data_IF_598151830208
#
_entry.id   IF_598151830208
#
_cell.length_a   1.000
_cell.length_b   1.000
_cell.length_c   1.000
_cell.angle_alpha   90.00
_cell.angle_beta   90.00
_cell.angle_gamma   90.00
#
_symmetry.space_group_name_H-M   'P 1'
#
loop_
_entity.id
_entity.type
_entity.pdbx_description
1 polymer ?
#
# COMPACT_ATOMS: atom_id res chain seq x y z
N UNK A 1 15.89 -1.69 3.48
CA UNK A 1 15.54 -0.62 3.69
C UNK A 1 16.08 0.58 3.19
N UNK A 2 17.63 0.46 3.35
CA UNK A 2 18.41 1.00 2.51
C UNK A 2 18.28 1.48 1.38
N UNK A 3 17.72 0.55 0.57
CA UNK A 3 17.20 0.89 -1.00
C UNK A 3 16.21 1.95 -1.22
N UNK A 4 15.28 2.05 -0.58
CA UNK A 4 13.90 2.75 -0.01
C UNK A 4 14.80 4.12 -0.26
N UNK A 5 15.51 4.23 0.55
CA UNK A 5 16.60 5.74 0.98
C UNK A 5 17.29 6.02 0.01
N UNK A 6 18.39 5.10 -0.79
CA UNK A 6 18.29 5.52 -1.97
C UNK A 6 18.33 5.92 -2.87
N UNK A 7 16.32 6.06 -3.26
CA UNK A 7 15.47 6.66 -4.00
C UNK A 7 14.49 7.37 -3.23
N UNK A 8 14.37 7.68 -2.16
CA UNK A 8 13.82 8.49 -1.02
C UNK A 8 14.44 9.26 0.34
N UNK A 9 15.70 9.83 -0.03
CA UNK A 9 16.79 10.56 0.97
C UNK A 9 16.05 10.97 1.99
N UNK A 10 15.05 12.05 1.38
CA UNK A 10 13.91 12.74 2.38
C UNK A 10 13.05 12.33 3.29
N UNK A 11 12.99 11.23 3.29
CA UNK A 11 12.28 10.66 4.28
C UNK A 11 12.12 11.01 5.65
N UNK A 12 11.02 11.30 6.48
CA UNK A 12 11.22 11.65 8.30
C UNK A 12 11.61 10.47 8.71
N UNK A 13 12.02 11.20 10.13
CA UNK A 13 12.22 9.46 10.70
C UNK A 13 11.28 8.63 11.68
N UNK A 14 9.62 8.96 11.24
CA UNK A 14 8.98 8.29 11.34
C UNK A 14 8.23 7.39 10.13
N UNK A 15 8.65 7.89 8.84
CA UNK A 15 8.67 7.17 7.31
C UNK A 15 9.31 6.47 7.65
N UNK A 16 10.96 6.17 8.20
CA UNK A 16 11.78 5.27 8.41
C UNK A 16 11.65 4.24 8.94
N UNK A 17 10.98 4.71 10.04
CA UNK A 17 10.35 3.72 11.04
C UNK A 17 9.05 2.67 10.34
N UNK A 18 8.70 3.26 9.81
CA UNK A 18 7.20 2.59 9.12
C UNK A 18 8.34 1.93 8.25
N UNK A 19 8.66 2.15 7.28
CA UNK A 19 8.87 1.38 6.61
C UNK A 19 9.95 -0.01 6.75
N UNK A 20 11.16 0.24 7.67
CA UNK A 20 12.04 -0.39 8.01
C UNK A 20 11.12 -1.54 9.22
N UNK A 21 9.98 -1.38 9.63
CA UNK A 21 9.15 -2.58 9.98
C UNK A 21 8.56 -3.44 9.11
N UNK A 22 8.45 -3.09 8.33
CA UNK A 22 7.24 -3.84 7.09
C UNK A 22 7.81 -4.74 6.87
N UNK A 23 9.22 -5.14 7.15
CA UNK A 23 10.42 -6.52 6.26
C UNK A 23 9.79 -7.33 7.73
N UNK A 24 10.06 -7.21 8.76
CA UNK A 24 9.22 -8.21 9.47
C UNK A 24 8.30 -8.55 9.80
N UNK A 25 7.08 -7.64 9.62
CA UNK A 25 5.69 -7.65 9.46
C UNK A 25 5.08 -8.67 8.84
N UNK A 26 5.89 -8.01 7.44
CA UNK A 26 5.40 -9.21 6.62
C UNK A 26 6.03 -10.45 6.46
N UNK A 27 6.66 -10.86 6.71
CA UNK A 27 7.42 -12.27 6.96
C UNK A 27 6.65 -13.29 8.29
N UNK A 28 5.86 -12.23 9.51
CA UNK A 28 5.58 -13.12 10.29
C UNK A 28 4.11 -13.35 9.62
N UNK A 29 3.66 -12.08 8.96
CA UNK A 29 2.04 -12.72 8.53
C UNK A 29 2.44 -13.79 7.19
N UNK A 30 2.97 -13.73 6.43
CA UNK A 30 3.40 -14.48 5.04
C UNK A 30 3.21 -15.96 5.56
N UNK A 31 4.17 -15.91 6.92
CA UNK A 31 4.19 -17.52 7.88
C UNK A 31 2.69 -18.36 7.44
N UNK A 32 1.69 -16.91 7.92
CA UNK A 32 0.81 -17.64 8.08
C UNK A 32 -0.63 -17.43 7.03
N UNK A 33 -0.52 -16.30 6.16
CA UNK A 33 -1.27 -16.23 5.14
C UNK A 33 -0.43 -15.62 4.22
N UNK A 34 -0.49 -16.61 3.08
CA UNK A 34 0.68 -16.04 1.52
C UNK A 34 0.61 -14.72 0.49
N UNK A 35 0.84 -13.69 1.28
CA UNK A 35 0.45 -12.69 0.31
C UNK A 35 1.57 -12.33 -0.58
N UNK A 36 2.52 -12.27 -0.49
CA UNK A 36 3.62 -12.59 -1.05
C UNK A 36 4.97 -13.99 -1.27
N UNK A 37 5.03 -14.39 -2.45
CA UNK A 37 5.49 -15.70 -2.73
C UNK A 37 6.75 -15.69 -2.15
N UNK A 38 7.03 -16.74 -1.43
CA UNK A 38 8.50 -17.37 -0.91
C UNK A 38 9.28 -16.84 -1.43
N UNK A 39 9.69 -16.91 -2.73
CA UNK A 39 11.19 -16.03 -3.35
C UNK A 39 11.26 -14.40 -3.07
N UNK A 40 9.83 -14.02 -3.07
CA UNK A 40 9.73 -12.74 -3.45
C UNK A 40 9.61 -12.06 -1.81
N UNK A 41 9.83 -12.50 -0.90
CA UNK A 41 9.88 -12.31 0.69
C UNK A 41 10.98 -11.79 1.27
N UNK A 42 12.45 -12.34 0.59
CA UNK A 42 13.42 -12.38 1.30
C UNK A 42 13.81 -10.63 -0.19
N UNK A 43 12.91 -10.57 -0.85
CA UNK A 43 13.46 -9.42 -1.60
C UNK A 43 12.07 -8.51 -1.51
N UNK A 44 11.65 -7.99 -0.37
CA UNK A 44 9.69 -7.35 -0.14
C UNK A 44 10.26 -6.11 -0.58
N UNK A 45 11.40 -5.24 0.11
CA UNK A 45 11.91 -3.82 -0.02
C UNK A 45 11.93 -3.19 -2.24
N UNK A 46 12.45 -4.25 -3.05
CA UNK A 46 12.79 -4.58 -3.92
C UNK A 46 11.73 -4.43 -4.89
N UNK A 47 11.06 -5.90 -4.63
CA UNK A 47 10.01 -6.58 -5.99
C UNK A 47 8.59 -5.75 -5.01
N UNK A 48 8.48 -5.56 -3.87
CA UNK A 48 6.91 -4.85 -3.40
C UNK A 48 6.51 -3.43 -2.99
N UNK A 49 7.69 -3.23 -2.60
CA UNK A 49 7.65 -1.58 -1.33
C UNK A 49 8.37 -0.63 -2.57
N UNK A 50 9.13 -0.51 -3.04
CA UNK A 50 9.95 0.06 -3.90
C UNK A 50 8.94 0.22 -5.37
N UNK A 51 8.93 -1.07 -5.91
CA UNK A 51 7.80 -1.32 -7.40
C UNK A 51 6.62 -0.04 -7.05
N UNK A 52 5.34 -0.71 -5.66
CA UNK A 52 4.54 0.31 -5.19
C UNK A 52 4.94 1.82 -5.26
N UNK A 53 6.13 2.32 -4.94
CA UNK A 53 6.82 3.74 -4.57
C UNK A 53 7.36 4.01 -5.89
N UNK A 54 7.19 3.09 -7.07
CA UNK A 54 7.52 3.75 -8.69
C UNK A 54 6.60 4.80 -8.68
N UNK A 55 5.07 4.42 -8.56
CA UNK A 55 4.03 5.62 -8.74
C UNK A 55 3.98 6.84 -8.20
N UNK A 56 5.13 7.19 -7.02
CA UNK A 56 5.34 8.47 -6.67
C UNK A 56 6.20 8.81 -7.56
N UNK A 57 7.00 8.57 -8.70
CA UNK A 57 7.70 9.13 -9.28
C UNK A 57 6.95 10.03 -10.64
N UNK A 58 5.96 9.53 -10.62
CA UNK A 58 5.27 9.96 -12.18
C UNK A 58 3.69 10.67 -11.63
N UNK A 59 3.29 10.87 -10.14
CA UNK A 59 2.72 10.66 -9.73
C UNK A 59 2.16 11.95 -8.01
N UNK A 60 2.40 12.59 -8.32
CA UNK A 60 1.74 13.41 -6.58
C UNK A 60 0.74 13.63 -6.23
N UNK A 61 0.21 12.69 -5.13
CA UNK A 61 -1.16 13.20 -4.35
C UNK A 61 -1.28 14.19 -3.86
N UNK A 62 -2.56 15.41 -3.79
CA UNK A 62 -2.24 16.07 -2.96
C UNK A 62 -2.64 16.13 -1.66
N UNK A 63 -2.65 16.76 -0.71
CA UNK A 63 -3.01 16.05 0.86
C UNK A 63 -4.54 16.26 0.73
N UNK A 64 -5.13 15.24 1.32
CA UNK A 64 -6.87 15.27 1.45
C UNK A 64 -7.23 14.44 0.56
N UNK A 65 -6.41 14.05 -0.69
CA UNK A 65 -7.04 13.35 -1.71
C UNK A 65 -7.14 12.02 -1.35
N UNK A 66 -8.17 11.06 -2.05
CA UNK A 66 -8.64 9.94 -1.92
C UNK A 66 -8.37 8.91 -2.96
N UNK A 67 -7.70 8.05 -2.42
CA UNK A 67 -6.74 6.83 -3.41
C UNK A 67 -7.12 5.24 -2.90
N UNK A 68 -8.40 4.98 -3.94
CA UNK A 68 -8.44 3.83 -4.50
C UNK A 68 -7.70 2.42 -4.40
N UNK A 69 -6.71 1.39 -4.00
CA UNK A 69 -5.84 0.60 -3.99
C UNK A 69 -6.86 -0.62 -4.45
N UNK A 70 -7.03 -0.84 -5.74
CA UNK A 70 -7.81 -2.40 -6.49
C UNK A 70 -7.06 -3.72 -6.19
N UNK A 71 -7.73 -4.53 -5.35
CA UNK A 71 -6.92 -6.14 -5.49
C UNK A 71 -5.35 -6.04 -4.58
N UNK A 72 -5.65 -4.91 -3.85
CA UNK A 72 -4.55 -4.82 -2.94
C UNK A 72 -3.77 -5.67 -2.43
N UNK A 73 -4.80 -7.17 -2.44
CA UNK A 73 -3.41 -8.58 -2.01
C UNK A 73 -3.37 -8.08 -0.35
N UNK A 74 -1.85 -8.66 -0.45
CA UNK A 74 -1.36 -8.18 1.32
C UNK A 74 -1.06 -6.75 1.60
N UNK A 75 -1.47 -5.40 0.44
CA UNK A 75 -1.06 -3.97 0.75
C UNK A 75 -0.65 -3.34 -0.38
N UNK A 76 -0.03 -4.29 -0.90
CA UNK A 76 1.14 -3.34 -2.28
C UNK A 76 -0.33 -2.97 -3.37
N UNK A 77 0.05 -1.51 -3.74
CA UNK A 77 1.02 -0.75 -4.08
C UNK A 77 0.80 0.00 -2.25
N UNK A 78 -0.81 0.01 -1.80
CA UNK A 78 -1.40 0.85 -1.07
C UNK A 78 -0.59 1.43 -0.01
N UNK A 79 -0.03 0.36 0.91
CA UNK A 79 0.79 0.16 2.28
C UNK A 79 1.44 1.34 2.01
N UNK A 80 2.54 0.37 1.36
CA UNK A 80 3.86 2.00 0.55
C UNK A 80 3.96 3.34 0.28
N UNK A 81 2.21 3.44 -0.67
CA UNK A 81 1.78 4.75 -0.49
C UNK A 81 1.81 5.75 0.92
N UNK A 82 0.88 5.31 0.98
CA UNK A 82 0.38 5.61 2.24
C UNK A 82 1.33 6.29 3.39
N UNK A 83 2.64 5.74 3.85
CA UNK A 83 3.60 6.01 4.25
C UNK A 83 4.31 7.00 3.98
N UNK A 84 4.36 7.38 2.82
CA UNK A 84 4.92 7.94 1.40
C UNK A 84 4.26 9.12 2.39
N UNK A 85 2.76 8.62 1.62
CA UNK A 85 2.05 10.44 1.88
C UNK A 85 0.64 10.14 2.80
N UNK A 86 1.46 10.76 3.70
CA UNK A 86 0.62 10.13 5.35
C UNK A 86 -0.69 11.66 5.44
N UNK A 87 -0.57 12.34 4.69
CA UNK A 87 -1.87 13.34 4.13
C UNK A 87 -2.71 12.78 3.27
N UNK A 88 -2.46 11.82 2.93
CA UNK A 88 -3.62 11.08 1.39
C UNK A 88 -4.22 10.14 2.34
N UNK A 89 -5.59 9.51 2.14
CA UNK A 89 -6.92 8.59 2.24
C UNK A 89 -6.50 7.38 1.21
N UNK A 90 -6.07 6.03 1.55
CA UNK A 90 -5.90 4.87 1.12
C UNK A 90 -6.76 3.92 1.47
N UNK A 91 -7.81 3.58 0.40
CA UNK A 91 -8.58 2.63 0.57
C UNK A 91 -8.32 1.37 -0.23
N UNK A 92 -8.33 0.57 0.77
CA UNK A 92 -7.50 -0.91 0.22
C UNK A 92 -8.59 -2.01 -0.16
N UNK A 93 -8.70 -2.30 -1.21
CA UNK A 93 -9.85 -3.33 -1.14
C UNK A 93 -9.32 -4.60 -1.83
N UNK A 94 -10.06 -6.00 -1.35
CA UNK A 94 -9.42 -6.92 -1.72
C UNK A 94 -10.87 -7.61 -1.54
N UNK A 95 -11.34 -9.08 -2.61
CA UNK A 95 -12.10 -9.70 -2.60
C UNK A 95 -11.85 -10.83 -1.20
N UNK A 96 -10.74 -10.99 -1.35
CA UNK A 96 -10.07 -12.15 -0.08
C UNK A 96 -10.09 -11.38 1.04
N UNK A 97 -11.02 -12.00 2.09
CA UNK A 97 -10.89 -11.28 3.60
C UNK A 97 -9.11 -11.98 4.29
N UNK A 98 -8.49 -12.43 4.21
CA UNK A 98 -7.88 -12.90 4.55
C UNK A 98 -6.61 -11.82 4.32
N UNK A 99 -6.59 -11.69 3.38
CA UNK A 99 -5.30 -11.09 2.71
C UNK A 99 -5.68 -9.58 3.34
N UNK A 100 -7.27 -8.96 3.35
CA UNK A 100 -7.30 -7.69 4.07
C UNK A 100 -7.22 -7.48 5.56
N UNK A 101 -7.37 -8.64 5.96
CA UNK A 101 -6.78 -9.14 7.77
C UNK A 101 -5.49 -8.54 7.89
N UNK A 102 -4.58 -9.14 7.13
CA UNK A 102 -3.10 -8.39 6.49
C UNK A 102 -3.35 -7.11 6.73
N UNK A 103 -3.23 -6.79 5.91
CA UNK A 103 -3.62 -4.95 5.74
C UNK A 103 -4.21 -4.52 6.75
N UNK A 104 -5.42 -4.62 7.57
CA UNK A 104 -5.13 -3.81 8.61
C UNK A 104 -4.63 -4.46 9.84
N UNK A 105 -4.14 -5.38 10.27
CA UNK A 105 -2.95 -5.97 11.05
C UNK A 105 -1.81 -5.00 10.81
N UNK A 106 -1.00 -5.24 9.50
CA UNK A 106 0.36 -4.77 9.34
C UNK A 106 -0.23 -2.87 9.60
N UNK A 107 -0.85 -2.37 8.96
CA UNK A 107 -1.48 -1.34 9.30
C UNK A 107 -1.11 -0.38 10.67
N UNK A 108 -1.79 -1.26 11.57
CA UNK A 108 -2.14 -1.21 12.90
C UNK A 108 -0.95 -1.12 13.80
N UNK A 109 0.51 -2.50 13.21
CA UNK A 109 1.63 -2.85 14.34
C UNK A 109 2.53 -1.24 13.15
N UNK A 110 2.43 -1.01 12.38
CA UNK A 110 3.33 -0.68 11.73
C UNK A 110 2.74 1.39 11.91
N UNK A 111 1.56 1.71 12.78
CA UNK A 111 1.33 2.62 13.32
C UNK A 111 0.65 3.40 11.90
N UNK A 112 0.36 3.05 10.88
CA UNK A 112 0.05 3.89 9.64
C UNK A 112 -1.77 4.37 9.88
N UNK A 113 -1.95 5.32 9.74
CA UNK A 113 -3.21 6.05 10.21
C UNK A 113 -4.50 6.08 9.01
N UNK A 114 -3.22 6.28 7.94
CA UNK A 114 -4.27 6.52 7.08
C UNK A 114 -4.82 5.45 5.53
N UNK A 115 -4.75 4.38 6.25
CA UNK A 115 -4.78 3.10 5.99
C UNK A 115 -6.10 2.50 6.12
N UNK A 116 -7.57 2.40 5.24
CA UNK A 116 -8.52 1.61 5.39
C UNK A 116 -8.27 0.03 4.99
N UNK A 117 -8.48 -1.07 4.81
CA UNK A 117 -8.36 -2.65 4.55
C UNK A 117 -10.11 -2.26 4.45
N UNK A 118 -10.83 -2.91 3.08
CA UNK A 118 -12.12 -3.10 2.95
C UNK A 118 -12.55 -4.51 2.22
N UNK A 119 -12.88 -5.37 3.02
CA UNK A 119 -13.22 -6.93 2.22
C UNK A 119 -14.57 -6.29 1.34
N UNK A 120 -14.01 -6.66 0.10
CA UNK A 120 -15.37 -5.93 -0.81
C UNK A 120 -14.93 -6.27 -2.24
N UNK A 121 -15.64 -6.53 -3.03
CA UNK A 121 -15.11 -6.42 -4.71
C UNK A 121 -16.02 -4.99 -5.17
N UNK A 122 -14.64 -4.32 -6.13
CA UNK A 122 -14.60 -2.78 -5.82
C UNK A 122 -16.02 -2.61 -6.85
N UNK A 123 -16.53 -3.26 -7.28
CA UNK A 123 -18.03 -2.45 -8.36
C UNK A 123 -19.26 -2.48 -6.99
N UNK A 124 -19.28 -2.73 -5.79
CA UNK A 124 -19.55 -2.65 -4.09
C UNK A 124 -19.36 -1.41 -3.56
N UNK A 125 -18.31 -0.57 -3.79
CA UNK A 125 -17.68 0.08 -2.88
C UNK A 125 -18.36 1.52 -3.17
N UNK A 126 -19.29 2.22 -1.94
CA UNK A 126 -19.47 3.20 -2.14
C UNK A 126 -18.68 4.40 -2.15
N UNK A 127 -18.91 5.34 -2.59
CA UNK A 127 -18.39 6.99 -2.81
C UNK A 127 -17.43 7.55 -3.86
N UNK A 128 -16.79 8.22 -3.62
CA UNK A 128 -15.66 8.88 -5.04
C UNK A 128 -14.21 8.85 -4.38
N UNK A 129 -13.20 8.55 -5.32
CA UNK A 129 -12.08 8.42 -5.11
C UNK A 129 -11.35 9.39 -6.47
N UNK A 130 -10.28 9.96 -6.18
CA UNK A 130 -9.34 10.95 -6.97
C UNK A 130 -8.55 10.15 -7.74
N UNK A 131 -8.25 9.15 -7.23
CA UNK A 131 -6.96 8.50 -7.78
C UNK A 131 -7.38 6.99 -7.54
N UNK A 132 -7.19 6.03 -8.43
CA UNK A 132 -7.43 4.52 -8.68
C UNK A 132 -5.61 3.67 -8.89
N UNK A 133 -5.53 2.94 -7.97
CA UNK A 133 -4.05 2.05 -8.29
C UNK A 133 -4.50 0.61 -8.08
N UNK A 134 -3.65 0.03 -8.80
CA UNK A 134 -3.49 -1.38 -8.59
C UNK A 134 -1.73 -2.03 -9.29
N UNK A 135 -1.85 -2.88 -8.11
CA UNK A 135 -0.54 -3.62 -8.55
C UNK A 135 -0.03 -4.69 -10.14
N UNK A 136 -1.22 -4.67 -10.65
CA UNK A 136 -1.64 -5.11 -11.97
C UNK A 136 -1.55 -3.60 -13.30
N UNK A 137 -1.77 -2.85 -12.76
CA UNK A 137 -1.74 -1.63 -13.57
C UNK A 137 -0.37 -0.58 -13.75
N UNK A 138 0.13 -0.79 -14.89
CA UNK A 138 1.71 0.28 -14.79
C UNK A 138 0.99 1.75 -14.64
N UNK A 139 0.26 2.40 -15.11
CA UNK A 139 -0.87 3.49 -15.45
C UNK A 139 -1.04 4.04 -14.09
N UNK A 140 -1.62 5.16 -13.46
CA UNK A 140 -2.35 5.65 -12.66
C UNK A 140 -3.02 6.32 -13.40
N UNK A 141 -4.27 6.80 -13.23
CA UNK A 141 -5.48 7.62 -13.82
C UNK A 141 -5.45 8.26 -13.02
N UNK A 142 -6.46 9.97 -12.79
CA UNK A 142 -7.29 10.35 -12.10
C UNK A 142 -8.98 9.96 -12.05
N UNK A 143 -9.51 9.35 -11.32
CA UNK A 143 -10.72 9.32 -11.51
C UNK A 143 -11.57 9.56 -10.90
N UNK A 144 -12.95 10.27 -11.15
CA UNK A 144 -13.83 11.00 -10.32
C UNK A 144 -14.61 10.57 -10.57
N UNK A 145 -15.88 9.90 -9.71
CA UNK A 145 -17.33 9.51 -9.97
C UNK A 145 -17.12 7.88 -9.98
N UNK A 146 -16.12 7.47 -10.16
CA UNK A 146 -16.06 6.06 -10.21
C UNK A 146 -16.43 5.24 -9.13
N UNK A 147 -17.55 4.08 -9.56
CA UNK A 147 -17.77 3.13 -8.48
C UNK A 147 -19.76 3.72 -8.40
#
# INVERSE_FOLDING_TARGET
MELILKYFPELTAVQRERFAALGALYREWNDRINVVSRKDIDQLYLRHVLHGLAIAKVCAFHPGARVLDVGCGGGFPGIPLAILFPEVRFTLVDSIGKKIRVVREISRAAGILNVEGVHSRVEQMPGKFDFVVSRAVTEMKPFVGWV
#
